data_IF_032452113400
#
_entry.id   IF_032452113400
#
_cell.length_a   1.000
_cell.length_b   1.000
_cell.length_c   1.000
_cell.angle_alpha   90.00
_cell.angle_beta   90.00
_cell.angle_gamma   90.00
#
_symmetry.space_group_name_H-M   'P 1'
#
loop_
_entity.id
_entity.type
_entity.pdbx_description
1 polymer ?
#
# COMPACT_ATOMS: atom_id res chain seq x y z
N UNK A 1 6.92 -11.82 21.32
CA UNK A 1 6.61 -11.46 19.60
C UNK A 1 6.22 -9.96 19.64
N UNK A 2 7.11 -9.17 20.11
CA UNK A 2 6.64 -7.40 20.47
C UNK A 2 6.69 -6.85 19.26
N UNK A 3 5.32 -5.91 19.44
CA UNK A 3 5.14 -4.88 18.73
C UNK A 3 4.60 -4.84 17.67
N UNK A 4 4.90 -5.19 16.24
CA UNK A 4 4.26 -4.99 14.65
C UNK A 4 3.61 -6.23 14.40
N UNK A 5 4.39 -7.62 14.43
CA UNK A 5 3.39 -8.56 14.17
C UNK A 5 2.32 -8.97 14.66
N UNK A 6 2.10 -8.74 15.94
CA UNK A 6 1.20 -8.85 17.00
C UNK A 6 -0.06 -7.88 16.57
N UNK A 7 0.13 -6.39 16.13
CA UNK A 7 -0.34 -5.29 15.85
C UNK A 7 -0.96 -5.77 14.39
N UNK A 8 -0.25 -6.16 13.48
CA UNK A 8 -0.47 -6.74 12.21
C UNK A 8 -1.37 -7.84 11.56
N UNK A 9 -0.81 -8.66 12.64
CA UNK A 9 -1.13 -10.28 11.99
C UNK A 9 -3.11 -10.29 12.49
N UNK A 10 -3.68 -9.47 13.30
CA UNK A 10 -5.17 -9.89 13.76
C UNK A 10 -5.94 -9.06 12.94
N UNK A 11 -6.11 -7.81 12.61
CA UNK A 11 -6.73 -6.94 11.88
C UNK A 11 -5.81 -7.68 10.16
N UNK A 12 -5.01 -7.78 9.91
CA UNK A 12 -4.63 -8.43 8.44
C UNK A 12 -5.94 -9.46 8.04
N UNK A 13 -6.30 -10.98 9.00
CA UNK A 13 -6.06 -11.85 8.65
C UNK A 13 -8.26 -11.36 8.91
N UNK A 14 -8.88 -10.82 9.65
CA UNK A 14 -10.18 -10.37 9.73
C UNK A 14 -10.51 -9.62 8.51
N UNK A 15 -9.53 -8.02 7.98
CA UNK A 15 -9.50 -7.73 7.27
C UNK A 15 -9.63 -8.39 5.66
N UNK A 16 -8.52 -9.70 5.35
CA UNK A 16 -8.98 -10.68 4.35
C UNK A 16 -9.40 -11.79 3.79
N UNK A 17 -10.35 -11.97 5.14
CA UNK A 17 -11.82 -12.87 5.24
C UNK A 17 -12.86 -12.15 4.85
N UNK A 18 -12.99 -10.74 5.66
CA UNK A 18 -14.05 -9.66 4.88
C UNK A 18 -13.92 -8.75 3.51
N UNK A 19 -12.46 -8.90 3.27
CA UNK A 19 -12.69 -8.83 1.78
C UNK A 19 -12.46 -9.73 0.96
N UNK A 20 -12.67 -10.96 1.18
CA UNK A 20 -12.69 -12.00 0.62
C UNK A 20 -14.51 -12.45 0.29
N UNK A 21 -15.01 -12.57 1.42
CA UNK A 21 -16.64 -12.64 1.26
C UNK A 21 -17.68 -10.76 0.33
N UNK A 22 -16.64 -9.29 1.03
CA UNK A 22 -16.71 -8.35 0.13
C UNK A 22 -16.48 -8.48 -1.66
N UNK A 23 -15.72 -9.59 -2.05
CA UNK A 23 -15.31 -9.87 -3.38
C UNK A 23 -16.43 -10.85 -4.08
N UNK A 24 -16.69 -12.21 -3.21
CA UNK A 24 -17.72 -13.67 -3.20
C UNK A 24 -18.46 -12.49 -3.88
N UNK A 25 -19.26 -11.47 -2.37
CA UNK A 25 -20.92 -11.10 -3.05
C UNK A 25 -21.31 -9.73 -4.12
N UNK A 26 -19.40 -9.29 -4.50
CA UNK A 26 -19.72 -8.22 -5.32
C UNK A 26 -19.59 -8.68 -6.96
N UNK A 27 -18.59 -10.17 -7.17
CA UNK A 27 -18.64 -10.69 -8.06
C UNK A 27 -20.22 -11.35 -8.40
N UNK A 28 -20.47 -12.46 -7.78
CA UNK A 28 -21.92 -12.81 -7.36
C UNK A 28 -23.33 -11.16 -7.67
N UNK A 29 -23.08 -10.58 -7.32
CA UNK A 29 -24.03 -9.00 -7.79
C UNK A 29 -23.46 -8.58 -9.27
N UNK A 30 -22.34 -8.68 -9.66
CA UNK A 30 -21.95 -8.40 -10.68
C UNK A 30 -22.33 -9.58 -11.57
N UNK A 31 -22.54 -10.82 -11.53
CA UNK A 31 -22.47 -11.75 -12.25
C UNK A 31 -24.52 -11.57 -12.27
N UNK A 32 -24.95 -11.64 -11.28
CA UNK A 32 -26.67 -11.39 -11.37
C UNK A 32 -26.94 -9.89 -12.45
N UNK A 33 -26.36 -8.76 -12.04
CA UNK A 33 -26.67 -7.54 -13.08
C UNK A 33 -26.31 -7.91 -14.70
N UNK A 34 -25.03 -8.84 -14.88
CA UNK A 34 -24.54 -8.86 -16.39
C UNK A 34 -25.81 -9.98 -16.80
N UNK A 35 -26.13 -11.13 -16.18
CA UNK A 35 -27.44 -11.87 -16.34
C UNK A 35 -28.34 -11.06 -16.76
N UNK A 36 -29.06 -10.19 -15.83
CA UNK A 36 -30.16 -9.88 -15.94
C UNK A 36 -30.02 -9.01 -16.87
N UNK A 37 -28.66 -8.62 -17.36
CA UNK A 37 -28.75 -7.18 -18.71
C UNK A 37 -29.12 -8.22 -20.31
N UNK A 38 -27.90 -9.84 -19.94
CA UNK A 38 -27.96 -10.31 -21.20
C UNK A 38 -29.40 -11.58 -21.46
N UNK A 39 -30.55 -10.88 -20.49
CA UNK A 39 -31.44 -11.72 -20.67
C UNK A 39 -32.78 -10.53 -21.25
N UNK A 40 -32.70 -9.45 -20.82
CA UNK A 40 -33.36 -8.51 -21.36
C UNK A 40 -32.13 -8.14 -22.56
N UNK A 41 -31.43 -7.91 -22.98
CA UNK A 41 -30.76 -7.96 -24.61
C UNK A 41 -31.34 -9.31 -25.46
N UNK A 42 -31.61 -10.32 -25.26
CA UNK A 42 -32.36 -11.51 -25.65
C UNK A 42 -34.20 -11.44 -25.83
N UNK A 43 -34.20 -10.48 -24.93
CA UNK A 43 -35.68 -10.43 -24.69
C UNK A 43 -36.47 -9.13 -25.97
N UNK A 44 -35.24 -8.26 -26.31
CA UNK A 44 -35.90 -7.12 -27.53
C UNK A 44 -35.07 -7.60 -28.95
N UNK A 45 -34.51 -8.41 -28.69
CA UNK A 45 -34.38 -9.30 -30.13
C UNK A 45 -35.45 -9.90 -30.41
N UNK A 46 -36.39 -10.07 -29.53
CA UNK A 46 -37.21 -11.24 -30.02
C UNK A 46 -38.68 -10.45 -30.34
N UNK A 47 -39.17 -10.11 -31.23
CA UNK A 47 -40.26 -9.34 -32.10
C UNK A 47 -39.73 -9.22 -33.38
N UNK A 48 -39.94 -10.14 -33.72
CA UNK A 48 -39.84 -10.89 -35.12
C UNK A 48 -40.36 -12.29 -35.47
N UNK A 49 -41.15 -12.69 -35.78
CA UNK A 49 -41.39 -14.22 -36.89
C UNK A 49 -41.58 -15.27 -36.29
N UNK A 50 -42.10 -16.28 -36.89
CA UNK A 50 -42.85 -17.69 -36.49
C UNK A 50 -42.08 -18.69 -36.01
N UNK A 51 -42.52 -19.46 -35.55
CA UNK A 51 -42.31 -21.22 -35.20
C UNK A 51 -42.78 -22.26 -36.48
N UNK A 52 -42.38 -23.30 -37.24
CA UNK A 52 -41.13 -24.65 -35.67
C UNK A 52 -40.48 -25.50 -36.25
N UNK A 53 -39.86 -26.19 -35.89
CA UNK A 53 -39.61 -27.72 -35.77
C UNK A 53 -38.36 -28.20 -36.75
N UNK A 54 -36.86 -28.69 -35.92
CA UNK A 54 -36.35 -29.80 -36.44
C UNK A 54 -35.65 -30.10 -35.20
N UNK A 55 -35.38 -31.26 -34.26
CA UNK A 55 -35.07 -32.23 -33.96
C UNK A 55 -33.20 -31.74 -33.73
N UNK A 56 -32.63 -31.75 -32.70
CA UNK A 56 -31.41 -32.31 -31.45
C UNK A 56 -32.05 -33.25 -31.19
N UNK A 57 -31.18 -34.37 -31.95
CA UNK A 57 -30.89 -35.54 -31.28
C UNK A 57 -30.47 -35.50 -29.39
N UNK A 58 -30.49 -36.50 -29.13
CA UNK A 58 -29.50 -36.87 -27.39
C UNK A 58 -30.62 -37.61 -27.07
N UNK A 59 -30.89 -38.99 -27.13
CA UNK A 59 -30.62 -39.81 -25.92
C UNK A 59 -31.16 -39.90 -24.31
N UNK A 60 -32.21 -40.36 -24.12
CA UNK A 60 -33.12 -41.03 -23.35
C UNK A 60 -32.19 -41.28 -21.83
N UNK A 61 -33.61 -40.28 -20.89
CA UNK A 61 -33.82 -41.56 -19.90
C UNK A 61 -35.04 -40.68 -19.25
N UNK A 62 -35.96 -41.56 -19.15
CA UNK A 62 -37.50 -41.25 -19.13
C UNK A 62 -37.87 -41.19 -17.26
N UNK A 63 -38.96 -40.93 -17.11
CA UNK A 63 -39.62 -40.97 -15.87
C UNK A 63 -39.75 -40.09 -14.77
N UNK A 64 -40.09 -38.63 -15.05
CA UNK A 64 -40.90 -38.80 -13.34
C UNK A 64 -41.28 -36.67 -13.47
N UNK A 65 -42.53 -36.28 -13.61
CA UNK A 65 -43.13 -34.81 -13.66
C UNK A 65 -42.74 -34.17 -12.33
N UNK A 66 -42.04 -33.18 -12.37
CA UNK A 66 -41.94 -32.53 -11.46
C UNK A 66 -43.17 -31.78 -11.62
N UNK A 67 -43.68 -31.30 -10.48
CA UNK A 67 -44.99 -30.88 -9.91
C UNK A 67 -45.40 -28.82 -10.95
N UNK A 68 -46.15 -28.57 -11.18
CA UNK A 68 -46.85 -27.96 -11.64
C UNK A 68 -46.70 -26.38 -10.28
N UNK A 69 -45.28 -25.20 -10.48
CA UNK A 69 -45.80 -24.29 -9.54
C UNK A 69 -46.30 -22.95 -10.08
N UNK A 70 -47.24 -22.86 -9.84
CA UNK A 70 -48.00 -21.57 -9.74
C UNK A 70 -47.37 -20.46 -9.98
N UNK A 71 -47.77 -19.84 -11.31
CA UNK A 71 -47.07 -18.96 -11.52
C UNK A 71 -48.33 -17.42 -10.43
N UNK A 72 -47.65 -17.18 -9.50
CA UNK A 72 -48.27 -15.75 -8.77
C UNK A 72 -47.46 -14.47 -9.12
N UNK A 73 -47.97 -13.98 -10.26
CA UNK A 73 -47.55 -12.39 -9.71
C UNK A 73 -46.90 -11.60 -10.86
N UNK A 74 -47.24 -10.20 -11.21
CA UNK A 74 -47.00 -10.05 -12.68
C UNK A 74 -45.70 -9.17 -11.91
N UNK A 75 -44.48 -9.36 -12.81
CA UNK A 75 -43.19 -9.36 -12.69
C UNK A 75 -42.88 -8.11 -13.65
N UNK A 76 -43.39 -6.91 -14.35
CA UNK A 76 -43.22 -6.02 -15.04
C UNK A 76 -42.75 -5.07 -14.12
N UNK A 77 -41.44 -4.96 -13.86
CA UNK A 77 -40.96 -3.95 -13.11
C UNK A 77 -40.17 -3.37 -14.56
N UNK A 78 -40.36 -2.38 -14.83
CA UNK A 78 -39.80 -1.42 -15.78
C UNK A 78 -39.13 -0.78 -14.85
N UNK A 79 -37.26 -1.05 -14.79
CA UNK A 79 -36.53 0.16 -14.15
C UNK A 79 -36.16 1.48 -15.21
N UNK A 80 -36.67 2.11 -14.51
CA UNK A 80 -37.02 4.10 -15.24
C UNK A 80 -36.00 4.49 -14.43
N UNK A 81 -34.73 5.61 -15.02
CA UNK A 81 -34.40 6.65 -14.96
C UNK A 81 -34.54 6.90 -13.45
N UNK A 82 -35.83 6.76 -12.86
CA UNK A 82 -35.74 7.37 -11.84
C UNK A 82 -35.19 6.32 -10.93
N UNK A 83 -35.26 5.16 -10.85
CA UNK A 83 -35.00 4.19 -9.89
C UNK A 83 -33.65 3.75 -9.50
N UNK A 84 -32.64 4.71 -10.85
CA UNK A 84 -31.81 4.40 -10.96
C UNK A 84 -30.79 5.37 -9.73
N UNK A 85 -31.42 6.41 -10.14
CA UNK A 85 -30.91 7.97 -9.30
C UNK A 85 -31.38 7.71 -7.91
N UNK A 86 -32.42 6.92 -7.85
CA UNK A 86 -32.42 6.21 -6.52
C UNK A 86 -31.75 5.16 -5.42
N UNK A 87 -31.23 4.43 -6.23
CA UNK A 87 -30.66 3.15 -5.85
C UNK A 87 -29.09 3.62 -5.77
N UNK A 88 -28.79 4.78 -6.63
CA UNK A 88 -27.20 5.46 -6.45
C UNK A 88 -27.13 6.24 -5.21
N UNK A 89 -28.20 7.07 -5.26
CA UNK A 89 -28.53 8.07 -3.64
C UNK A 89 -28.37 6.92 -2.70
N UNK A 90 -28.93 5.93 -2.40
CA UNK A 90 -29.16 4.88 -1.42
C UNK A 90 -27.52 4.29 -1.17
N UNK A 91 -26.82 4.22 -2.23
CA UNK A 91 -25.49 3.31 -2.26
C UNK A 91 -24.60 4.64 -1.49
N UNK A 92 -24.48 6.04 -2.33
CA UNK A 92 -23.70 7.24 -2.10
C UNK A 92 -23.68 7.14 -0.16
N UNK A 93 -25.32 6.97 -0.01
CA UNK A 93 -25.78 7.34 1.58
C UNK A 93 -25.11 5.99 3.16
N UNK A 94 -25.37 4.96 2.06
CA UNK A 94 -24.56 3.88 2.89
C UNK A 94 -22.96 3.75 2.66
N UNK A 95 -22.36 4.20 1.65
CA UNK A 95 -20.72 4.17 1.75
C UNK A 95 -20.68 5.85 2.24
N UNK A 96 -21.84 6.74 2.77
CA UNK A 96 -21.16 7.97 3.84
C UNK A 96 -21.06 7.66 4.72
N UNK A 97 -22.10 6.63 5.25
CA UNK A 97 -22.16 6.14 6.76
C UNK A 97 -21.17 4.85 7.05
N UNK A 98 -20.93 4.07 6.42
CA UNK A 98 -19.79 3.37 6.21
C UNK A 98 -18.48 4.27 6.58
N UNK A 99 -18.06 5.38 5.88
CA UNK A 99 -16.88 6.19 5.81
C UNK A 99 -17.05 7.29 6.91
N UNK A 100 -18.13 7.03 7.78
CA UNK A 100 -18.32 8.00 8.69
C UNK A 100 -17.40 6.88 10.13
N UNK A 101 -18.30 5.45 10.03
CA UNK A 101 -17.48 4.54 10.85
C UNK A 101 -16.22 4.69 11.01
N UNK A 102 -15.63 4.42 9.46
CA UNK A 102 -14.26 4.46 9.33
C UNK A 102 -13.55 5.45 10.08
N UNK A 103 -13.72 7.02 10.01
CA UNK A 103 -13.30 7.73 10.48
C UNK A 103 -13.37 7.98 12.30
N UNK A 104 -14.09 7.13 12.50
CA UNK A 104 -14.36 6.87 14.45
C UNK A 104 -13.12 5.95 14.62
N UNK A 105 -12.31 5.08 13.76
CA UNK A 105 -11.26 4.43 14.14
C UNK A 105 -11.85 3.12 13.83
N UNK A 106 -10.56 2.22 14.23
CA UNK A 106 -11.12 0.68 13.86
C UNK A 106 -11.13 0.14 15.79
N UNK A 107 -11.37 0.52 16.66
CA UNK A 107 -11.82 0.65 17.70
C UNK A 107 -10.52 -0.14 18.42
N UNK A 108 -9.30 -0.45 17.83
CA UNK A 108 -8.37 -1.06 18.11
C UNK A 108 -7.29 -0.57 19.27
N UNK A 109 -7.14 -0.92 20.23
CA UNK A 109 -6.07 -0.69 21.28
C UNK A 109 -4.68 -0.29 20.69
N UNK A 110 -3.76 0.79 21.06
CA UNK A 110 -2.49 1.55 20.59
C UNK A 110 -1.79 0.36 20.90
N UNK A 111 -0.72 -0.01 20.32
CA UNK A 111 0.93 -1.29 21.14
C UNK A 111 1.53 -0.71 21.84
N UNK A 112 1.59 -1.83 23.22
CA UNK A 112 1.33 -1.73 24.48
C UNK A 112 2.62 -0.94 24.36
N UNK A 113 3.14 0.12 25.55
CA UNK A 113 4.67 0.81 25.77
C UNK A 113 5.52 0.14 25.61
N UNK A 114 6.58 0.33 25.35
CA UNK A 114 8.14 -0.05 25.40
C UNK A 114 8.99 -0.20 26.76
N UNK A 115 9.24 -1.09 27.29
CA UNK A 115 9.94 -1.03 28.92
C UNK A 115 10.71 -0.42 29.46
N UNK A 116 10.76 0.96 30.27
CA UNK A 116 12.15 1.94 29.78
C UNK A 116 13.28 1.61 29.76
N UNK A 117 13.41 0.25 30.21
CA UNK A 117 15.22 -0.64 30.02
C UNK A 117 14.90 -0.39 28.59
N UNK A 118 14.65 -1.25 27.84
CA UNK A 118 14.64 -0.90 26.79
C UNK A 118 14.21 0.05 25.90
N UNK A 119 13.96 1.14 26.26
CA UNK A 119 13.65 2.41 25.11
C UNK A 119 14.87 3.43 26.30
N UNK A 120 15.53 3.57 26.90
CA UNK A 120 16.75 3.31 27.50
C UNK A 120 18.13 2.87 26.44
N UNK A 121 18.34 2.11 26.38
CA UNK A 121 18.65 0.88 25.68
C UNK A 121 19.23 1.46 24.42
N UNK A 122 17.18 1.70 23.76
CA UNK A 122 16.69 2.18 22.45
C UNK A 122 18.06 3.37 22.01
N UNK A 123 17.45 4.80 22.94
CA UNK A 123 18.10 5.92 22.95
C UNK A 123 19.46 5.79 22.81
N UNK A 124 20.24 5.15 23.86
CA UNK A 124 21.54 5.52 24.20
C UNK A 124 22.32 4.95 22.25
N UNK A 125 21.96 3.76 22.19
CA UNK A 125 22.52 3.18 20.99
C UNK A 125 22.11 4.52 19.54
N UNK A 126 20.55 4.79 19.13
CA UNK A 126 20.17 5.91 18.67
C UNK A 126 20.98 7.00 18.55
N UNK A 127 21.32 7.09 20.00
CA UNK A 127 22.51 8.64 19.93
C UNK A 127 23.50 7.95 19.53
N UNK A 128 24.45 7.20 19.71
CA UNK A 128 25.57 6.74 19.28
C UNK A 128 25.60 6.77 17.27
N UNK A 129 24.48 5.82 17.17
CA UNK A 129 24.09 5.81 15.61
C UNK A 129 23.86 6.87 14.76
N UNK A 130 23.15 7.98 15.34
CA UNK A 130 22.85 9.28 14.67
C UNK A 130 24.45 9.98 14.63
N UNK A 131 25.05 10.12 16.35
CA UNK A 131 26.50 10.68 15.89
C UNK A 131 27.09 10.50 15.49
N UNK A 132 27.72 8.60 14.64
CA UNK A 132 28.52 8.57 13.81
C UNK A 132 28.31 9.08 12.11
N UNK A 133 26.61 8.99 12.15
CA UNK A 133 26.34 9.61 10.86
C UNK A 133 26.34 11.45 10.99
N UNK A 134 26.19 12.01 11.97
CA UNK A 134 26.44 13.12 11.63
C UNK A 134 27.91 13.59 11.53
N UNK A 135 29.20 12.35 12.16
CA UNK A 135 30.38 12.95 11.93
C UNK A 135 30.85 12.54 9.71
N UNK A 136 30.14 11.53 9.66
CA UNK A 136 30.03 10.85 8.40
C UNK A 136 29.82 12.10 7.96
N UNK A 137 28.89 12.92 7.85
CA UNK A 137 28.21 14.16 7.50
C UNK A 137 29.00 15.11 7.19
N UNK A 138 29.51 15.66 8.28
CA UNK A 138 30.61 16.48 8.16
C UNK A 138 31.96 16.34 7.84
N UNK A 139 32.16 15.07 7.73
CA UNK A 139 33.59 14.54 6.85
C UNK A 139 33.37 14.90 5.57
N UNK A 140 31.57 14.20 4.52
CA UNK A 140 31.70 14.25 3.31
C UNK A 140 31.72 15.75 3.05
N UNK A 141 30.84 16.94 3.87
CA UNK A 141 30.57 18.34 3.22
C UNK A 141 31.56 18.75 3.50
N UNK A 142 33.23 18.74 4.68
CA UNK A 142 35.03 19.50 4.47
C UNK A 142 35.12 18.53 2.67
N UNK A 143 34.92 16.80 2.96
CA UNK A 143 35.29 16.81 1.77
C UNK A 143 35.06 16.74 0.15
N UNK A 144 33.69 17.71 0.40
CA UNK A 144 33.10 18.18 -1.00
C UNK A 144 32.95 19.64 -1.42
N UNK A 145 33.89 20.51 -0.56
CA UNK A 145 33.66 21.79 -0.39
C UNK A 145 31.90 22.03 -0.35
N UNK A 146 30.95 21.20 0.31
CA UNK A 146 29.73 21.72 0.86
C UNK A 146 28.93 21.38 -0.46
N UNK A 147 29.38 20.44 -1.35
CA UNK A 147 28.21 20.14 -2.59
C UNK A 147 27.76 19.71 -2.41
N UNK A 148 28.07 18.06 -1.60
CA UNK A 148 27.48 16.70 -1.07
C UNK A 148 27.06 16.97 0.22
N UNK A 149 25.94 16.26 0.93
CA UNK A 149 25.41 16.56 1.99
C UNK A 149 24.42 15.13 2.23
N UNK A 150 24.34 14.24 3.40
CA UNK A 150 23.30 13.30 3.69
C UNK A 150 22.15 14.35 4.40
N UNK A 151 20.71 13.66 3.60
CA UNK A 151 19.69 14.24 4.06
C UNK A 151 19.24 13.84 5.64
N UNK A 152 19.41 14.30 6.53
CA UNK A 152 19.60 14.34 7.59
C UNK A 152 18.16 13.68 8.09
N UNK A 153 16.87 14.33 8.27
CA UNK A 153 15.72 14.26 8.31
C UNK A 153 15.12 12.75 8.00
N UNK A 154 15.09 12.74 6.77
CA UNK A 154 14.84 11.37 6.48
C UNK A 154 15.45 9.90 7.51
N UNK A 155 16.96 10.30 7.20
CA UNK A 155 17.86 9.61 8.27
C UNK A 155 17.69 9.16 9.48
N UNK A 156 17.06 10.26 10.58
CA UNK A 156 16.81 10.48 11.70
C UNK A 156 15.73 9.36 12.02
N UNK A 157 14.29 9.68 11.12
CA UNK A 157 13.03 8.98 10.92
C UNK A 157 13.70 7.24 11.01
N UNK A 158 14.28 7.11 10.01
CA UNK A 158 15.14 5.72 9.75
C UNK A 158 15.99 5.06 10.95
N UNK A 159 16.63 5.87 11.99
CA UNK A 159 16.91 5.49 12.88
C UNK A 159 15.98 5.25 13.77
N UNK A 160 14.65 6.16 14.28
CA UNK A 160 13.81 6.17 14.96
C UNK A 160 12.75 4.36 14.72
N UNK A 161 12.68 4.32 13.24
CA UNK A 161 12.00 2.87 13.33
C UNK A 161 13.03 2.11 13.20
N UNK A 162 14.58 1.73 13.26
CA UNK A 162 16.10 0.99 13.63
C UNK A 162 15.52 0.73 15.05
N UNK A 163 15.37 1.24 15.99
CA UNK A 163 15.59 1.37 17.10
C UNK A 163 14.08 0.89 17.95
N UNK A 164 12.83 2.25 17.31
CA UNK A 164 11.59 2.02 17.97
C UNK A 164 10.70 0.67 17.48
N UNK A 165 10.98 0.46 16.28
CA UNK A 165 9.82 -0.46 15.57
C UNK A 165 11.11 -1.67 14.76
N UNK A 166 11.85 -2.63 15.45
CA UNK A 166 12.86 -3.41 14.89
C UNK A 166 12.11 -4.95 14.03
N UNK A 167 11.27 -4.95 14.68
CA UNK A 167 10.34 -5.70 13.74
C UNK A 167 9.66 -5.55 12.64
N UNK A 168 9.21 -4.34 12.41
CA UNK A 168 8.54 -3.44 11.20
C UNK A 168 9.15 -4.00 10.13
N UNK A 169 8.23 -4.67 9.28
CA UNK A 169 8.95 -5.05 7.64
C UNK A 169 9.33 -3.58 7.21
N UNK A 170 8.95 -2.43 6.99
CA UNK A 170 9.61 -0.76 6.73
C UNK A 170 10.71 -0.54 7.08
N UNK A 171 11.17 -1.48 8.35
CA UNK A 171 12.50 -1.43 8.78
C UNK A 171 13.74 -1.81 8.52
N UNK A 172 12.93 -3.18 7.48
CA UNK A 172 13.83 -4.09 7.64
C UNK A 172 14.89 -3.61 6.84
N UNK A 173 16.55 -4.09 6.13
CA UNK A 173 17.50 -3.45 5.32
C UNK A 173 17.48 -3.90 4.10
N UNK A 174 16.06 -4.91 3.48
CA UNK A 174 15.41 -5.18 2.02
C UNK A 174 14.95 -3.62 1.70
N UNK A 175 13.89 -3.49 2.37
CA UNK A 175 13.01 -2.54 2.28
C UNK A 175 14.14 -0.66 1.92
N UNK A 176 14.86 -0.72 3.28
CA UNK A 176 15.79 0.56 3.93
C UNK A 176 16.35 1.11 2.12
N UNK A 177 17.10 -0.15 1.56
CA UNK A 177 17.66 -0.36 0.45
C UNK A 177 17.05 -0.06 -1.30
N UNK A 178 16.09 -1.07 -1.30
CA UNK A 178 15.52 -1.31 -2.36
C UNK A 178 14.16 0.13 -2.86
N UNK A 179 13.88 0.72 -1.62
CA UNK A 179 12.94 1.55 -1.58
C UNK A 179 13.78 3.11 -2.08
N UNK A 180 15.16 3.27 -1.62
CA UNK A 180 15.67 4.13 -1.69
C UNK A 180 16.34 4.06 -3.47
N UNK A 181 16.43 2.75 -3.92
CA UNK A 181 16.86 2.87 -5.31
C UNK A 181 16.04 2.28 -6.33
N UNK A 182 14.74 2.44 -5.87
CA UNK A 182 13.43 2.50 -6.50
C UNK A 182 12.77 4.09 -6.65
N UNK A 183 13.39 4.36 -5.88
CA UNK A 183 12.30 6.02 -5.22
C UNK A 183 12.96 7.20 -5.80
N UNK A 184 14.51 7.59 -5.11
CA UNK A 184 15.61 8.05 -6.06
C UNK A 184 15.50 8.30 -7.53
N UNK A 185 15.59 7.44 -8.43
CA UNK A 185 15.75 7.32 -9.39
C UNK A 185 14.29 8.10 -10.10
N UNK A 186 13.33 7.79 -9.70
CA UNK A 186 11.71 8.57 -10.13
C UNK A 186 12.08 9.84 -9.87
N UNK A 187 12.38 10.48 -8.94
CA UNK A 187 12.40 12.25 -8.22
C UNK A 187 13.45 12.66 -9.53
N UNK A 188 14.68 11.73 -9.86
CA UNK A 188 15.66 12.99 -10.80
C UNK A 188 14.82 12.79 -12.19
N UNK A 189 14.45 11.62 -12.43
CA UNK A 189 13.84 11.26 -13.95
C UNK A 189 12.96 12.58 -13.93
N UNK A 190 12.13 12.46 -12.75
CA UNK A 190 10.65 13.76 -13.04
C UNK A 190 11.28 15.25 -13.40
N UNK A 191 12.51 15.24 -12.50
CA UNK A 191 13.31 16.85 -12.45
C UNK A 191 13.67 16.47 -13.80
N UNK A 192 14.58 15.85 -14.45
CA UNK A 192 15.33 16.03 -15.86
C UNK A 192 14.20 15.73 -17.05
N UNK A 193 13.05 15.51 -16.91
CA UNK A 193 11.57 15.72 -18.29
C UNK A 193 11.35 17.06 -17.95
N UNK A 194 11.02 18.00 -17.04
CA UNK A 194 10.37 18.97 -16.62
C UNK A 194 10.74 19.73 -15.91
N UNK A 195 11.47 20.73 -16.41
CA UNK A 195 12.09 21.51 -15.61
C UNK A 195 11.17 23.45 -15.42
N UNK A 196 11.17 24.32 -14.43
CA UNK A 196 11.47 24.52 -13.18
C UNK A 196 10.95 23.74 -12.39
N UNK A 197 11.11 23.26 -10.95
CA UNK A 197 10.91 23.07 -10.08
C UNK A 197 9.50 23.23 -9.74
N UNK A 198 8.07 22.18 -9.47
CA UNK A 198 6.85 23.46 -9.27
C UNK A 198 6.31 21.73 -8.33
N UNK A 199 5.20 22.47 -7.43
CA UNK A 199 4.50 21.71 -6.38
C UNK A 199 3.19 20.32 -6.93
N UNK A 200 3.10 20.16 -7.87
CA UNK A 200 2.73 19.32 -8.53
C UNK A 200 3.41 18.35 -9.38
N UNK A 201 5.01 18.53 -9.21
CA UNK A 201 5.97 17.68 -9.50
C UNK A 201 6.43 16.77 -8.69
N UNK A 202 6.64 17.42 -7.36
CA UNK A 202 6.76 17.01 -5.68
C UNK A 202 5.97 16.02 -5.14
N UNK A 203 4.17 16.31 -5.82
CA UNK A 203 3.53 15.80 -5.72
C UNK A 203 3.51 14.44 -6.37
N UNK A 204 3.68 14.44 -7.79
CA UNK A 204 4.14 13.17 -8.62
C UNK A 204 4.80 12.33 -7.73
N UNK A 205 5.68 12.75 -7.83
CA UNK A 205 6.98 12.01 -7.39
C UNK A 205 6.48 11.58 -6.15
N UNK A 206 5.85 11.93 -5.26
CA UNK A 206 5.30 10.98 -3.98
C UNK A 206 4.46 10.46 -4.23
N UNK A 207 3.50 10.43 -5.17
CA UNK A 207 2.39 9.66 -5.66
C UNK A 207 2.96 8.55 -6.02
N UNK A 208 3.76 8.44 -7.31
CA UNK A 208 4.55 7.16 -8.28
C UNK A 208 5.56 6.65 -7.17
N UNK A 209 6.50 7.19 -6.13
CA UNK A 209 7.07 6.42 -4.90
C UNK A 209 6.02 5.76 -4.31
N UNK A 210 5.31 5.96 -3.92
CA UNK A 210 4.27 5.38 -2.74
C UNK A 210 3.66 4.03 -3.38
N UNK A 211 3.58 4.47 -5.10
CA UNK A 211 2.73 3.31 -5.92
C UNK A 211 4.05 2.47 -6.01
N UNK A 212 5.16 2.71 -6.49
CA UNK A 212 5.90 1.65 -6.66
C UNK A 212 6.52 0.83 -5.39
N UNK A 213 6.71 1.40 -4.14
CA UNK A 213 7.18 0.91 -3.23
C UNK A 213 5.93 -0.34 -2.76
N UNK A 214 4.80 0.52 -2.77
CA UNK A 214 3.59 -0.36 -2.23
C UNK A 214 3.06 -1.47 -3.45
N UNK A 215 3.67 -1.46 -4.58
CA UNK A 215 2.96 -2.71 -5.89
C UNK A 215 4.46 -3.78 -5.43
N UNK A 216 5.46 -3.13 -5.11
CA UNK A 216 6.79 -3.99 -5.00
C UNK A 216 7.16 -4.53 -3.32
N UNK A 217 6.10 -4.15 -2.46
CA UNK A 217 6.13 -4.80 -1.27
C UNK A 217 7.04 -4.12 -0.48
N UNK A 218 7.83 -3.06 -0.74
CA UNK A 218 9.47 -2.72 -0.23
C UNK A 218 9.03 -1.01 0.28
N UNK A 219 7.35 -0.96 0.77
CA UNK A 219 6.73 0.13 1.58
C UNK A 219 7.87 0.41 2.39
N UNK A 220 8.56 1.66 2.84
CA UNK A 220 9.78 2.53 3.17
C UNK A 220 9.69 4.24 3.48
N UNK A 221 8.58 4.67 4.34
CA UNK A 221 8.40 6.42 4.08
C UNK A 221 9.59 6.91 4.29
N UNK A 222 11.00 6.91 4.64
CA UNK A 222 11.86 7.42 4.73
C UNK A 222 12.32 8.19 3.14
N UNK A 223 12.68 6.36 2.58
CA UNK A 223 12.47 6.89 1.28
C UNK A 223 11.49 7.53 0.12
N UNK A 224 10.42 7.91 0.31
CA UNK A 224 9.25 8.71 -0.07
C UNK A 224 9.90 10.40 0.04
N UNK A 225 10.21 10.27 1.72
CA UNK A 225 10.88 11.88 1.68
C UNK A 225 12.06 11.99 1.12
N UNK A 226 13.09 11.12 1.11
CA UNK A 226 14.20 10.91 0.39
C UNK A 226 14.07 11.13 -0.70
N UNK A 227 12.76 10.65 -2.07
CA UNK A 227 12.74 11.23 -2.85
C UNK A 227 12.22 12.49 -3.18
N UNK A 228 11.38 12.83 -2.59
CA UNK A 228 10.70 14.42 -2.51
C UNK A 228 12.04 15.68 -2.45
N UNK A 229 12.87 15.13 -1.58
CA UNK A 229 13.65 16.15 -1.23
C UNK A 229 14.69 16.21 -2.64
N UNK A 230 14.93 14.74 -2.70
CA UNK A 230 15.05 15.07 -4.44
C UNK A 230 14.53 15.98 -5.14
N UNK A 231 13.60 15.64 -5.52
CA UNK A 231 12.45 16.59 -6.49
C UNK A 231 12.38 17.57 -6.17
N UNK A 232 12.69 18.35 -4.90
CA UNK A 232 12.81 20.01 -4.40
C UNK A 232 14.60 20.54 -4.50
N UNK A 233 14.82 19.36 -4.84
CA UNK A 233 16.52 20.13 -4.90
C UNK A 233 16.79 20.45 -6.72
N UNK A 234 17.62 21.54 -6.88
CA UNK A 234 18.10 22.87 -7.96
C UNK A 234 19.43 21.69 -8.24
N UNK A 235 20.40 21.10 -7.73
CA UNK A 235 21.55 21.00 -7.70
C UNK A 235 21.74 19.74 -8.92
N UNK A 236 22.54 20.37 -9.44
CA UNK A 236 22.84 19.79 -11.25
C UNK A 236 22.90 18.03 -11.34
N UNK A 237 22.49 17.32 -11.91
CA UNK A 237 22.36 15.94 -12.30
C UNK A 237 23.24 15.10 -11.72
N UNK A 238 24.48 15.53 -12.26
CA UNK A 238 25.86 14.62 -11.19
C UNK A 238 26.01 14.99 -10.00
N UNK A 239 25.93 16.11 -9.21
CA UNK A 239 25.86 16.11 -7.93
C UNK A 239 24.46 15.69 -7.37
N UNK A 240 23.18 15.27 -7.97
CA UNK A 240 22.25 14.60 -7.46
C UNK A 240 22.67 13.41 -7.28
N UNK A 241 23.22 12.51 -7.99
CA UNK A 241 23.81 11.17 -8.14
C UNK A 241 24.78 11.31 -7.09
N UNK A 242 25.68 12.09 -7.27
CA UNK A 242 26.99 12.00 -6.35
C UNK A 242 25.79 11.92 -4.66
N UNK A 243 24.83 13.30 -4.08
CA UNK A 243 24.02 12.98 -3.24
C UNK A 243 23.29 11.55 -2.73
N UNK A 244 23.41 10.75 -4.15
CA UNK A 244 22.42 9.31 -3.92
C UNK A 244 23.18 8.83 -3.47
N UNK A 245 24.34 8.52 -3.99
CA UNK A 245 25.71 7.40 -3.63
C UNK A 245 25.91 7.53 -1.66
N UNK A 246 26.05 8.90 -1.50
CA UNK A 246 26.26 9.10 0.01
C UNK A 246 24.99 9.08 1.05
N UNK A 247 23.69 9.15 0.92
CA UNK A 247 22.18 8.85 0.92
C UNK A 247 22.62 7.01 1.37
N UNK A 248 23.02 6.45 0.03
CA UNK A 248 22.84 5.14 0.15
C UNK A 248 23.88 4.39 1.23
N UNK A 249 25.13 4.98 1.04
CA UNK A 249 26.68 4.83 1.84
C UNK A 249 25.68 4.79 3.43
N UNK A 250 25.14 6.07 4.14
CA UNK A 250 24.48 6.00 5.19
C UNK A 250 23.19 5.57 5.62
N UNK A 251 22.75 4.58 4.58
CA UNK A 251 21.84 3.51 4.83
C UNK A 251 22.08 2.44 5.42
N UNK A 252 23.54 2.22 4.91
CA UNK A 252 24.31 0.67 4.81
C UNK A 252 24.63 1.12 6.16
N UNK A 253 25.30 2.37 6.65
CA UNK A 253 26.37 2.34 8.11
C UNK A 253 24.90 2.61 9.20
N UNK A 254 23.35 2.80 8.80
CA UNK A 254 22.55 2.90 9.75
C UNK A 254 21.96 1.63 9.72
N UNK A 255 22.02 0.33 8.94
CA UNK A 255 22.15 -0.59 8.56
C UNK A 255 23.04 -2.02 9.43
N UNK A 256 24.39 -1.47 9.51
CA UNK A 256 24.95 -2.07 10.56
C UNK A 256 25.12 -1.50 11.66
N UNK A 257 25.14 -0.36 11.94
CA UNK A 257 24.79 -0.39 13.84
C UNK A 257 23.57 -0.66 13.91
N UNK A 258 22.41 -0.57 13.24
CA UNK A 258 21.32 -0.83 13.86
C UNK A 258 21.49 -2.72 14.23
N UNK A 259 22.06 -3.74 12.83
CA UNK A 259 22.51 -5.00 13.38
C UNK A 259 23.53 -5.22 14.56
N UNK A 260 24.33 -4.39 14.90
CA UNK A 260 25.01 -4.68 15.76
C UNK A 260 24.94 -4.28 17.41
N UNK A 261 23.81 -3.09 17.27
CA UNK A 261 23.34 -2.50 18.39
C UNK A 261 22.05 -3.20 19.09
N UNK A 262 21.09 -3.68 17.99
CA UNK A 262 19.94 -4.34 18.25
C UNK A 262 20.10 -5.25 18.55
N UNK A 263 21.17 -6.63 18.12
CA UNK A 263 21.61 -7.78 18.49
C UNK A 263 22.51 -7.96 20.01
N UNK A 264 23.07 -6.56 20.31
CA UNK A 264 23.38 -6.77 21.93
C UNK A 264 22.61 -7.16 22.87
N UNK A 265 21.10 -7.15 22.38
CA UNK A 265 20.11 -6.98 23.64
C UNK A 265 19.25 -8.69 23.61
N UNK A 266 19.39 -9.04 24.69
CA UNK A 266 18.89 -10.78 24.71
C UNK A 266 17.51 -10.55 23.79
N UNK A 267 16.72 -9.68 24.05
CA UNK A 267 15.02 -9.13 24.23
C UNK A 267 14.88 -8.75 22.90
N UNK A 268 16.10 -8.61 21.73
CA UNK A 268 16.05 -8.02 20.43
C UNK A 268 16.57 -8.84 19.23
N UNK A 269 15.96 -8.66 18.38
CA UNK A 269 16.29 -9.36 17.13
C UNK A 269 16.60 -8.45 15.56
N UNK A 270 17.36 -8.41 14.99
CA UNK A 270 17.40 -7.15 13.40
C UNK A 270 18.76 -7.97 13.43
N UNK A 271 18.45 -7.87 11.87
CA UNK A 271 17.38 -8.15 10.89
C UNK A 271 16.14 -9.27 11.31
N UNK A 272 15.26 -8.86 11.04
CA UNK A 272 14.33 -9.97 11.30
C UNK A 272 14.37 -10.84 9.66
N UNK A 273 14.86 -10.56 8.44
CA UNK A 273 15.13 -11.01 7.02
C UNK A 273 16.00 -9.61 6.24
N UNK A 274 16.42 -10.12 5.61
CA UNK A 274 17.61 -9.36 4.12
C UNK A 274 16.83 -9.26 3.25
N UNK A 275 16.07 -9.96 2.83
CA UNK A 275 15.65 -10.28 1.23
C UNK A 275 14.50 -11.60 1.41
N UNK A 276 13.57 -11.01 0.07
CA UNK A 276 12.43 -12.32 0.18
C UNK A 276 13.75 -14.03 0.50
#
# INVERSE_FOLDING_TARGET
>A
VVGAVSALSRPRRACVAARREEAHSAVRRARVKILAYIRTCRRVEGVGAFPPSAEIPLGNKENEPPARVEETGPLEHRYTCSDAVDTFREDVKDRSVMWGRKFSGGGVLPPPVMPLSQALFGTFFAFISMMIILELNHYIIRATEDDVFIFLGPIASLQTMGYGLTQAPAAQPRNMILSNVASVPVALLLRHLYAPVAPWKSSLTVALTVGIQTSMGITHPPATAMAFLFAMSNTGLDTAWRKFGVVLLANVVVIATNTVFNNLSQQRQYPTYWGP
#
